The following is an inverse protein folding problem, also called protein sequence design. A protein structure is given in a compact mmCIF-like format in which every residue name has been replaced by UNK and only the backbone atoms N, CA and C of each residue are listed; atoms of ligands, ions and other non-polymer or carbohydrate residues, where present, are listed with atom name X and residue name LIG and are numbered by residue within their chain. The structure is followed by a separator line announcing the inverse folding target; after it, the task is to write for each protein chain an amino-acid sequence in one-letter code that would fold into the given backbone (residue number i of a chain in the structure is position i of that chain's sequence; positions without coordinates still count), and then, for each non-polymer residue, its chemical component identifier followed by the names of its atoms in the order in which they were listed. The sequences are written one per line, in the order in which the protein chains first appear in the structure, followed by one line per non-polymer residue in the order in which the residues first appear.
data_IF_011975094777
#
_entry.id   IF_011975094777
#
_cell.length_a   1.000
_cell.length_b   1.000
_cell.length_c   1.000
_cell.angle_alpha   90.00
_cell.angle_beta   90.00
_cell.angle_gamma   90.00
#
_symmetry.space_group_name_H-M   'P 1'
#
loop_
_entity.id
_entity.type
_entity.pdbx_description
1 polymer ?
#
# COMPACT_ATOMS: atom_id res chain seq x y z
N UNK A 1 -7.64 -21.44 28.13
CA UNK A 1 -8.48 -19.96 27.41
C UNK A 1 -9.27 -21.20 26.43
N UNK A 2 -10.77 -20.50 27.22
CA UNK A 2 -12.03 -21.16 26.87
C UNK A 2 -12.01 -21.05 25.16
N UNK A 3 -12.81 -21.29 24.62
CA UNK A 3 -13.43 -20.93 23.11
C UNK A 3 -14.12 -18.98 23.00
N UNK A 4 -14.59 -18.68 24.62
CA UNK A 4 -15.62 -17.48 24.82
C UNK A 4 -14.49 -16.65 24.80
N UNK A 5 -13.47 -16.71 25.40
CA UNK A 5 -12.18 -15.96 25.93
C UNK A 5 -11.34 -15.77 24.48
N UNK A 6 -11.38 -16.73 24.02
CA UNK A 6 -10.50 -16.82 22.46
C UNK A 6 -11.17 -15.65 21.38
N UNK A 7 -12.37 -16.14 21.40
CA UNK A 7 -13.73 -15.39 20.70
C UNK A 7 -13.13 -13.77 20.63
N UNK A 8 -13.09 -13.11 22.32
CA UNK A 8 -13.34 -12.38 22.60
C UNK A 8 -11.50 -11.27 22.46
N UNK A 9 -11.04 -12.49 22.16
CA UNK A 9 -9.06 -11.88 21.77
C UNK A 9 -9.32 -11.56 20.55
N UNK A 10 -9.74 -12.64 19.29
CA UNK A 10 -10.04 -12.51 18.55
C UNK A 10 -10.79 -11.38 17.57
N UNK A 11 -11.68 -10.74 18.29
CA UNK A 11 -12.19 -9.51 18.24
C UNK A 11 -11.59 -8.63 18.79
N UNK A 12 -10.90 -8.07 19.63
CA UNK A 12 -10.12 -6.85 19.98
C UNK A 12 -9.14 -7.02 19.06
N UNK A 13 -8.47 -8.39 18.47
CA UNK A 13 -6.98 -7.70 16.88
C UNK A 13 -7.99 -7.11 16.05
N UNK A 14 -8.98 -8.09 15.45
CA UNK A 14 -10.00 -7.52 14.35
C UNK A 14 -10.77 -5.82 14.43
N UNK A 15 -10.92 -5.56 16.36
CA UNK A 15 -10.89 -4.12 16.31
C UNK A 15 -9.92 -3.00 16.19
N UNK A 16 -8.93 -3.37 16.85
CA UNK A 16 -7.54 -2.50 17.41
C UNK A 16 -6.04 -2.60 16.10
N UNK A 17 -6.26 -3.83 15.70
CA UNK A 17 -4.69 -3.98 14.77
C UNK A 17 -5.25 -4.21 13.90
N UNK A 18 -6.23 -4.57 12.90
CA UNK A 18 -6.59 -4.99 11.32
C UNK A 18 -7.37 -3.74 10.77
N UNK A 19 -6.11 -3.15 9.59
CA UNK A 19 -6.50 -2.43 8.71
C UNK A 19 -6.22 -2.97 7.45
N UNK A 20 -6.99 -2.45 6.25
CA UNK A 20 -7.81 -3.11 5.20
C UNK A 20 -8.33 -1.95 3.90
N UNK A 21 -7.59 -2.25 2.76
CA UNK A 21 -7.91 -1.13 1.98
C UNK A 21 -7.90 -2.13 0.48
N UNK A 22 -9.19 -2.19 -0.49
CA UNK A 22 -9.62 -2.75 -1.45
C UNK A 22 -10.61 -2.09 -2.22
N UNK A 23 -9.97 -2.12 -3.59
CA UNK A 23 -10.88 -1.23 -5.06
C UNK A 23 -12.11 -1.07 -4.94
N UNK A 24 -12.93 -3.02 -4.52
CA UNK A 24 -13.88 -3.07 -5.11
C UNK A 24 -14.62 -2.76 -3.68
N UNK A 25 -15.93 -2.40 -3.60
CA UNK A 25 -16.64 -1.80 -2.38
C UNK A 25 -17.10 -3.37 -1.80
N UNK A 26 -17.49 -4.22 -2.57
CA UNK A 26 -17.94 -5.37 -2.36
C UNK A 26 -16.71 -6.37 -1.73
N UNK A 27 -15.28 -6.20 -1.73
CA UNK A 27 -14.45 -7.19 -0.81
C UNK A 27 -14.38 -6.09 0.17
N UNK A 28 -14.84 -5.09 0.59
CA UNK A 28 -14.70 -4.43 1.90
C UNK A 28 -15.53 -4.86 2.05
N UNK A 29 -16.95 -5.22 2.11
CA UNK A 29 -17.84 -5.57 2.62
C UNK A 29 -17.90 -6.95 3.15
N UNK A 30 -17.49 -7.93 2.28
CA UNK A 30 -17.46 -9.61 2.75
C UNK A 30 -15.85 -9.52 3.44
N UNK A 31 -15.25 -9.08 3.33
CA UNK A 31 -14.08 -8.81 4.57
C UNK A 31 -14.81 -8.64 6.32
N UNK A 32 -15.48 -7.06 6.16
CA UNK A 32 -16.53 -6.52 7.65
C UNK A 32 -17.13 -7.73 7.86
N UNK A 33 -18.08 -8.69 7.05
CA UNK A 33 -18.86 -9.97 7.40
C UNK A 33 -17.87 -10.95 7.94
N UNK A 34 -16.74 -10.99 6.99
CA UNK A 34 -15.90 -12.44 7.49
C UNK A 34 -15.85 -12.07 8.92
N UNK A 35 -14.93 -11.08 9.27
CA UNK A 35 -14.36 -10.82 10.43
C UNK A 35 -15.37 -10.75 11.59
N UNK A 36 -16.61 -10.09 11.27
CA UNK A 36 -17.47 -9.92 12.06
C UNK A 36 -17.73 -11.96 12.40
N UNK A 37 -18.31 -12.97 11.56
CA UNK A 37 -18.48 -13.68 11.77
C UNK A 37 -17.31 -14.59 12.11
N UNK A 38 -15.93 -14.43 11.91
CA UNK A 38 -15.10 -15.27 12.23
C UNK A 38 -14.88 -14.96 14.04
N UNK A 39 -15.54 -13.41 14.51
CA UNK A 39 -15.01 -13.18 15.94
C UNK A 39 -16.44 -13.61 16.97
N UNK A 40 -17.08 -14.54 16.07
CA UNK A 40 -18.55 -14.95 17.37
C UNK A 40 -19.44 -14.25 17.19
N UNK A 41 -19.44 -12.74 17.00
CA UNK A 41 -20.10 -12.05 17.69
C UNK A 41 -21.72 -11.78 17.38
N UNK A 42 -22.59 -12.55 16.87
CA UNK A 42 -23.41 -12.43 16.90
C UNK A 42 -24.34 -11.68 17.63
N UNK A 43 -24.32 -11.24 18.46
CA UNK A 43 -25.14 -10.29 19.69
C UNK A 43 -24.44 -8.88 19.45
N UNK A 44 -23.49 -8.46 18.57
CA UNK A 44 -23.03 -7.35 18.10
C UNK A 44 -23.18 -6.69 17.11
N UNK A 45 -22.90 -5.32 16.82
CA UNK A 45 -23.19 -4.25 15.84
C UNK A 45 -22.23 -4.93 14.58
N UNK A 46 -22.32 -4.78 13.29
CA UNK A 46 -21.74 -4.95 12.27
C UNK A 46 -20.44 -3.84 12.02
N UNK A 47 -20.73 -2.67 12.41
CA UNK A 47 -20.04 -1.27 12.34
C UNK A 47 -18.85 -0.97 12.59
N UNK A 48 -18.36 -1.68 13.72
CA UNK A 48 -17.18 -1.45 14.51
C UNK A 48 -16.15 -1.56 13.02
N UNK A 49 -16.37 -1.92 12.22
CA UNK A 49 -14.58 -1.90 11.34
C UNK A 49 -14.48 -0.90 9.94
N UNK A 50 -15.29 0.09 9.88
CA UNK A 50 -15.48 0.73 8.93
C UNK A 50 -15.03 2.32 8.93
N UNK A 51 -14.29 2.03 9.93
CA UNK A 51 -12.93 3.20 9.82
C UNK A 51 -11.39 2.71 9.60
N UNK A 52 -11.37 1.37 9.72
CA UNK A 52 -9.95 0.80 9.11
C UNK A 52 -9.91 -0.08 8.13
N UNK A 53 -11.44 -0.56 7.32
CA UNK A 53 -11.24 -1.06 6.16
C UNK A 53 -11.70 -0.44 5.51
N UNK A 54 -11.34 0.20 4.62
CA UNK A 54 -11.21 1.32 3.58
C UNK A 54 -11.69 1.23 2.20
N UNK A 55 -12.39 1.76 1.12
CA UNK A 55 -12.57 1.32 -0.28
C UNK A 55 -11.62 2.26 -0.55
N UNK A 56 -10.18 2.03 -1.72
CA UNK A 56 -9.38 2.42 -1.83
C UNK A 56 -8.42 2.26 -2.91
N UNK A 57 -8.04 2.34 -3.98
CA UNK A 57 -6.90 2.10 -4.60
C UNK A 57 -6.02 2.39 -3.81
N UNK A 58 -4.88 1.31 -3.28
CA UNK A 58 -4.16 1.10 -2.01
C UNK A 58 -2.58 1.06 -2.39
N UNK A 59 -2.72 1.50 -4.17
CA UNK A 59 -0.94 2.11 -4.62
C UNK A 59 -1.24 3.24 -5.18
N UNK A 60 -2.58 3.91 -5.53
CA UNK A 60 -2.56 5.34 -6.18
C UNK A 60 -3.20 6.30 -5.04
N UNK A 61 -1.71 7.34 -4.33
CA UNK A 61 -1.44 8.09 -3.26
C UNK A 61 -0.48 8.71 -2.93
N UNK A 62 -0.80 9.98 -2.64
CA UNK A 62 0.64 11.05 -2.30
C UNK A 62 0.60 10.72 -0.77
N UNK A 63 2.02 10.31 -0.73
CA UNK A 63 2.57 10.57 0.74
C UNK A 63 2.47 11.98 1.41
N UNK A 64 2.37 12.88 2.67
CA UNK A 64 2.49 13.80 3.00
C UNK A 64 4.03 14.56 2.62
N UNK A 65 4.69 13.92 2.72
CA UNK A 65 6.22 14.50 1.85
C UNK A 65 5.95 14.89 0.71
N UNK A 66 4.82 14.59 -0.10
CA UNK A 66 5.09 15.20 -1.21
C UNK A 66 4.55 16.24 -1.53
N UNK A 67 3.76 16.73 -0.63
CA UNK A 67 2.76 17.92 -0.84
C UNK A 67 3.27 18.81 -0.80
N UNK A 68 4.38 19.21 -0.40
CA UNK A 68 4.86 20.24 -0.08
C UNK A 68 5.95 20.85 -1.60
N UNK A 69 6.02 19.78 -3.15
CA UNK A 69 6.13 19.66 -4.04
C UNK A 69 5.01 19.81 -4.87
N UNK A 70 5.07 20.80 -6.21
CA UNK A 70 4.05 20.63 -7.25
C UNK A 70 4.82 19.39 -8.27
N UNK A 71 3.58 18.80 -8.66
CA UNK A 71 3.69 17.83 -9.82
C UNK A 71 4.58 18.25 -11.03
N UNK A 72 5.73 17.53 -11.30
CA UNK A 72 6.56 17.89 -12.15
C UNK A 72 6.22 16.42 -13.27
N UNK A 73 5.40 16.93 -14.23
CA UNK A 73 5.17 16.18 -15.39
C UNK A 73 6.13 15.99 -16.48
N UNK A 74 7.01 16.72 -16.60
CA UNK A 74 8.02 17.47 -17.51
C UNK A 74 9.41 16.79 -17.33
N UNK A 75 9.75 16.44 -15.92
CA UNK A 75 11.22 15.70 -15.76
C UNK A 75 11.14 15.04 -14.84
N UNK A 76 11.56 13.39 -15.21
CA UNK A 76 11.91 12.66 -13.99
C UNK A 76 12.59 12.62 -12.76
N UNK A 77 11.86 12.68 -11.80
CA UNK A 77 12.23 12.63 -10.97
C UNK A 77 13.71 12.20 -10.14
N UNK A 78 14.70 13.08 -10.06
CA UNK A 78 16.50 12.61 -9.50
C UNK A 78 15.91 13.22 -8.06
N UNK A 79 16.26 12.07 -7.16
CA UNK A 79 16.54 11.71 -5.58
C UNK A 79 17.15 13.14 -5.00
N UNK A 80 18.01 13.34 -5.88
CA UNK A 80 19.19 14.91 -5.67
C UNK A 80 18.16 16.32 -6.17
N UNK A 81 17.57 16.08 -6.77
CA UNK A 81 16.29 17.98 -6.86
C UNK A 81 15.92 18.31 -5.99
N UNK A 82 16.23 18.35 -5.00
CA UNK A 82 16.12 19.27 -3.51
C UNK A 82 16.14 20.52 -3.82
N UNK A 83 16.40 21.40 -5.02
CA UNK A 83 16.94 22.57 -4.86
C UNK A 83 15.71 23.47 -4.92
N UNK A 84 14.65 22.93 -4.40
CA UNK A 84 13.18 23.83 -4.35
C UNK A 84 12.62 24.02 -3.43
N UNK A 85 12.53 25.19 -2.54
CA UNK A 85 12.02 25.34 -1.38
C UNK A 85 10.48 24.93 -1.34
N UNK A 86 10.08 24.52 0.03
CA UNK A 86 8.86 23.57 -0.59
C UNK A 86 7.82 24.76 -0.54
N UNK A 87 6.82 24.14 -0.69
CA UNK A 87 5.38 25.11 -0.98
C UNK A 87 4.73 25.25 0.13
N UNK A 88 5.02 24.31 1.15
CA UNK A 88 4.30 24.25 2.25
C UNK A 88 5.15 24.07 3.40
N UNK A 89 4.75 24.73 4.71
CA UNK A 89 5.90 24.02 5.77
C UNK A 89 5.21 22.56 6.31
N UNK A 90 5.84 22.20 6.74
CA UNK A 90 5.38 20.74 7.39
C UNK A 90 3.52 21.03 8.28
N UNK A 91 4.51 22.36 8.90
CA UNK A 91 3.03 22.97 9.98
C UNK A 91 1.50 23.12 9.49
N UNK A 92 1.41 23.21 8.10
CA UNK A 92 0.68 23.40 8.19
C UNK A 92 -0.67 21.84 7.88
N UNK A 93 0.16 20.86 7.83
CA UNK A 93 -0.43 19.29 8.06
C UNK A 93 -0.82 18.87 9.47
N UNK A 94 0.51 19.30 9.99
CA UNK A 94 0.62 19.11 11.19
C UNK A 94 -0.48 19.26 12.22
N UNK A 95 -0.63 20.60 12.02
CA UNK A 95 -2.01 21.21 12.62
C UNK A 95 -3.37 20.51 12.52
N UNK A 96 -3.11 20.50 10.88
CA UNK A 96 -4.37 19.63 10.46
C UNK A 96 -4.94 18.41 11.07
N UNK A 97 -3.57 17.92 11.35
CA UNK A 97 -3.67 16.13 11.90
C UNK A 97 -3.83 16.54 13.43
N UNK A 98 -3.25 17.34 14.09
CA UNK A 98 -3.02 17.82 15.41
C UNK A 98 -4.61 17.83 15.79
N UNK A 99 -5.73 18.39 15.56
CA UNK A 99 -7.14 18.54 15.67
C UNK A 99 -7.97 17.07 15.11
N UNK A 100 -7.28 16.04 14.15
CA UNK A 100 -7.76 14.64 14.51
C UNK A 100 -7.53 13.46 14.71
N UNK A 101 -6.30 13.53 14.57
CA UNK A 101 -5.35 12.73 15.83
C UNK A 101 -6.00 12.20 16.92
N UNK A 102 -6.22 12.76 18.04
CA UNK A 102 -6.64 13.10 19.49
C UNK A 102 -8.16 12.47 18.97
N UNK A 103 -9.40 12.55 18.14
CA UNK A 103 -10.94 11.75 17.76
C UNK A 103 -10.16 9.86 16.88
N UNK A 104 -9.34 9.70 16.78
CA UNK A 104 -9.09 8.79 15.93
C UNK A 104 -7.98 7.81 16.78
N UNK A 105 -7.43 8.76 17.85
CA UNK A 105 -6.76 7.44 19.15
C UNK A 105 -8.40 7.16 19.76
N UNK A 106 -9.20 8.28 20.13
CA UNK A 106 -10.39 7.90 20.48
C UNK A 106 -11.40 6.54 20.57
N UNK A 107 -11.45 6.95 19.08
CA UNK A 107 -11.64 5.47 18.67
C UNK A 107 -11.37 4.29 18.48
N UNK A 108 -9.84 4.67 19.07
CA UNK A 108 -9.80 2.88 19.27
C UNK A 108 -9.52 2.14 20.82
N UNK A 109 -9.79 3.45 21.53
CA UNK A 109 -9.97 2.98 22.77
C UNK A 109 -11.51 2.90 23.57
N UNK A 110 -12.33 3.43 23.02
CA UNK A 110 -13.41 3.23 23.18
C UNK A 110 -14.17 1.54 22.72
N UNK A 111 -14.76 1.01 23.64
CA UNK A 111 -15.21 -0.43 23.62
C UNK A 111 -16.41 0.10 22.18
N UNK A 112 -16.58 -1.50 21.44
CA UNK A 112 -17.66 -1.10 20.29
C UNK A 112 -18.26 -2.55 20.55
N UNK A 113 -19.11 -2.36 21.78
CA UNK A 113 -19.73 -3.33 22.35
C UNK A 113 -21.29 -3.01 22.27
N UNK A 114 -21.49 -2.11 22.61
CA UNK A 114 -23.04 -1.54 22.31
C UNK A 114 -23.59 -1.15 20.87
N UNK A 115 -24.85 -0.44 20.44
CA UNK A 115 -24.64 -0.06 19.59
C UNK A 115 -24.77 1.59 19.56
N UNK A 116 -24.90 1.81 20.73
CA UNK A 116 -25.32 3.39 21.22
C UNK A 116 -23.64 4.10 20.92
N UNK A 117 -22.43 3.00 21.26
CA UNK A 117 -21.02 3.04 21.38
C UNK A 117 -20.73 3.27 19.94
N UNK A 118 -21.32 2.36 19.40
CA UNK A 118 -21.05 2.34 17.54
C UNK A 118 -21.27 3.08 16.98
N UNK A 119 -23.05 3.56 16.95
CA UNK A 119 -23.21 5.04 16.62
C UNK A 119 -22.02 6.36 17.02
N UNK A 120 -22.10 6.70 18.39
CA UNK A 120 -20.71 7.54 18.39
C UNK A 120 -19.55 7.57 18.22
N UNK A 121 -19.09 6.39 17.38
CA UNK A 121 -17.84 6.21 16.74
C UNK A 121 -18.71 6.54 15.15
N UNK A 122 -18.97 6.44 14.55
CA UNK A 122 -19.46 6.20 13.76
C UNK A 122 -19.54 8.26 13.56
N UNK A 123 -20.28 8.21 14.26
CA UNK A 123 -20.87 10.21 13.88
C UNK A 123 -19.09 10.79 14.46
N UNK A 124 -18.27 10.51 15.20
CA UNK A 124 -16.87 10.80 15.39
C UNK A 124 -16.79 10.91 14.46
N UNK A 125 -16.41 9.96 13.43
CA UNK A 125 -15.62 9.94 12.24
C UNK A 125 -16.24 10.40 11.22
N UNK A 126 -17.69 10.30 11.13
CA UNK A 126 -18.44 11.38 10.00
C UNK A 126 -18.23 13.06 10.34
N UNK A 127 -17.97 13.55 11.13
CA UNK A 127 -17.64 14.99 12.02
C UNK A 127 -16.25 15.12 11.28
N UNK A 128 -14.96 13.85 11.36
CA UNK A 128 -13.92 14.14 10.94
C UNK A 128 -13.82 14.39 9.24
N UNK A 129 -14.52 13.51 8.77
CA UNK A 129 -14.71 13.14 7.05
C UNK A 129 -15.10 14.67 6.54
N UNK A 130 -16.17 15.34 7.63
CA UNK A 130 -16.98 16.67 6.77
C UNK A 130 -15.81 17.33 5.80
N UNK A 131 -16.42 17.87 4.93
CA UNK A 131 -15.33 18.60 3.47
C UNK A 131 -14.58 19.39 3.92
N UNK A 132 -15.15 20.11 5.17
CA UNK A 132 -14.56 21.95 5.48
C UNK A 132 -13.74 21.69 6.44
N UNK A 133 -13.56 20.16 7.09
CA UNK A 133 -11.93 19.99 8.02
C UNK A 133 -11.06 20.09 7.19
N UNK A 134 -9.76 20.49 8.28
CA UNK A 134 -8.67 20.67 7.69
C UNK A 134 -8.02 19.51 7.64
N UNK A 135 -7.94 18.42 7.95
CA UNK A 135 -7.39 17.09 7.37
C UNK A 135 -8.47 17.15 5.89
N UNK A 136 -9.80 16.94 6.00
CA UNK A 136 -10.25 17.04 4.26
C UNK A 136 -9.44 17.54 3.44
N UNK A 137 -9.49 19.04 3.92
CA UNK A 137 -8.69 20.19 2.49
C UNK A 137 -7.06 19.27 2.53
N UNK A 138 -6.57 18.86 3.45
CA UNK A 138 -5.50 18.52 3.14
C UNK A 138 -5.48 17.22 2.14
N UNK A 139 -6.66 16.44 2.37
CA UNK A 139 -7.04 15.16 1.34
C UNK A 139 -7.39 15.88 -0.22
N UNK A 140 -8.08 17.14 -0.08
CA UNK A 140 -8.33 17.53 -1.49
C UNK A 140 -6.73 17.92 -2.03
N UNK A 141 -5.73 18.71 -1.51
CA UNK A 141 -4.87 18.96 -2.06
C UNK A 141 -3.68 17.40 -2.15
N UNK A 142 -4.06 16.74 -1.54
CA UNK A 142 -3.41 15.42 -2.11
C UNK A 142 -4.31 14.36 -3.44
N UNK A 143 -5.36 14.78 -3.07
CA UNK A 143 -6.39 14.98 -4.21
C UNK A 143 -5.65 15.46 -5.67
N UNK A 144 -5.79 16.83 -5.33
CA UNK A 144 -5.29 18.01 -6.94
C UNK A 144 -3.64 17.45 -7.03
N UNK A 145 -2.49 16.79 -5.94
CA UNK A 145 -1.61 16.22 -6.46
C UNK A 145 -1.43 15.09 -7.60
N UNK A 146 -2.19 14.07 -6.80
CA UNK A 146 -2.57 13.17 -7.51
C UNK A 146 -3.03 13.40 -9.18
N UNK A 147 -4.22 14.25 -9.05
CA UNK A 147 -5.10 14.30 -10.03
C UNK A 147 -4.65 15.07 -11.16
N UNK A 148 -3.03 15.91 -10.78
CA UNK A 148 -2.33 16.36 -11.76
C UNK A 148 -1.44 14.94 -12.71
N UNK A 149 -1.72 13.86 -12.22
CA UNK A 149 -1.04 13.13 -12.95
C UNK A 149 -1.49 12.30 -14.25
N UNK A 150 -3.07 12.66 -13.86
CA UNK A 150 -4.37 11.65 -14.57
C UNK A 150 -5.28 12.65 -15.37
N UNK A 151 -4.96 14.00 -15.15
CA UNK A 151 -5.46 14.95 -16.30
C UNK A 151 -5.36 14.79 -17.60
N UNK A 152 -6.14 15.20 -18.56
CA UNK A 152 -5.47 15.04 -20.10
C UNK A 152 -5.08 15.86 -20.10
N UNK A 153 -4.30 15.97 -21.41
CA UNK A 153 -3.23 16.75 -21.90
C UNK A 153 -3.81 18.00 -22.33
N UNK A 154 -5.01 18.53 -22.46
CA UNK A 154 -5.42 19.95 -22.01
C UNK A 154 -6.14 20.65 -21.08
N UNK A 155 -6.06 19.75 -19.99
CA UNK A 155 -7.14 19.86 -18.45
C UNK A 155 -5.48 20.20 -17.61
N UNK A 156 -4.81 19.83 -17.80
CA UNK A 156 -3.40 19.63 -16.68
C UNK A 156 -2.84 21.09 -16.06
N UNK A 157 -3.12 20.68 -14.89
CA UNK A 157 -2.95 22.01 -13.83
C UNK A 157 -1.35 22.15 -14.39
N UNK A 158 -1.27 23.67 -14.21
CA UNK A 158 0.45 23.99 -14.70
C UNK A 158 1.16 23.53 -13.23
N UNK A 159 2.53 23.50 -13.14
CA UNK A 159 3.16 23.40 -11.83
C UNK A 159 3.18 24.50 -10.81
N UNK A 160 3.17 25.80 -12.00
CA UNK A 160 3.37 27.05 -11.04
C UNK A 160 1.85 27.24 -10.16
N UNK A 161 0.87 26.90 -10.88
CA UNK A 161 -0.83 26.93 -10.22
C UNK A 161 -0.87 26.12 -8.97
N UNK A 162 -0.29 24.80 -9.12
CA UNK A 162 -0.39 24.04 -7.64
C UNK A 162 -0.19 24.53 -6.50
N UNK A 163 0.38 25.34 -6.04
CA UNK A 163 0.34 26.34 -4.95
C UNK A 163 -0.73 27.16 -4.59
N UNK A 164 -1.18 28.06 -5.82
CA UNK A 164 -2.61 28.95 -5.26
C UNK A 164 -3.66 27.83 -5.38
N UNK A 165 -3.36 26.82 -6.25
CA UNK A 165 -4.52 26.05 -6.10
C UNK A 165 -5.08 25.33 -4.55
N UNK A 166 -4.15 25.06 -3.94
CA UNK A 166 -3.91 24.35 -2.57
C UNK A 166 -4.36 25.66 -1.78
N UNK A 167 -3.81 26.73 -1.75
CA UNK A 167 -4.29 27.71 -0.90
C UNK A 167 -6.10 27.92 -1.25
N UNK A 168 -6.42 27.82 -2.40
CA UNK A 168 -8.04 27.91 -2.26
C UNK A 168 -8.33 26.73 -2.11
N UNK A 169 -8.14 25.64 -1.41
CA UNK A 169 -8.66 24.23 -1.05
C UNK A 169 -8.19 24.64 0.63
N UNK A 170 -7.25 25.18 0.93
CA UNK A 170 -6.85 25.63 2.64
C UNK A 170 -7.45 26.37 3.58
N UNK A 171 -7.74 28.11 2.41
CA UNK A 171 -8.08 29.18 2.80
C UNK A 171 -9.23 29.60 2.47
N UNK A 172 -9.65 29.18 1.17
CA UNK A 172 -10.77 29.26 0.67
C UNK A 172 -10.54 30.57 -0.58
N UNK A 173 -8.91 30.92 -0.58
CA UNK A 173 -8.44 32.27 -1.46
C UNK A 173 -7.39 32.13 -1.91
N UNK A 174 -7.24 32.76 -3.48
CA UNK A 174 -5.61 32.20 -3.77
C UNK A 174 -5.72 33.25 -4.79
N UNK A 175 -4.51 32.87 -5.63
CA UNK A 175 -3.81 34.16 -7.02
C UNK A 175 -4.65 34.15 -8.37
N UNK A 176 -5.37 32.88 -7.82
CA UNK A 176 -5.77 32.86 -9.27
C UNK A 176 -7.70 33.17 -9.34
N UNK A 177 -8.10 33.27 -10.64
CA UNK A 177 -9.60 33.65 -10.51
C UNK A 177 -10.12 32.47 -10.31
N UNK A 178 -11.52 33.36 -9.59
CA UNK A 178 -12.11 31.74 -8.53
C UNK A 178 -12.54 31.11 -9.68
N UNK A 179 -13.26 31.70 -11.14
CA UNK A 179 -13.87 30.39 -11.75
C UNK A 179 -12.63 29.44 -12.56
N UNK A 180 -11.21 29.70 -12.55
CA UNK A 180 -10.30 29.00 -13.52
C UNK A 180 -9.55 28.04 -11.75
N UNK A 181 -9.67 29.08 -10.72
CA UNK A 181 -9.39 27.72 -9.50
C UNK A 181 -10.63 26.30 -9.35
N UNK A 182 -11.76 26.78 -9.61
CA UNK A 182 -13.09 25.96 -8.97
C UNK A 182 -12.83 25.02 -10.00
N UNK A 183 -12.59 25.32 -11.61
CA UNK A 183 -12.63 24.56 -12.59
C UNK A 183 -11.71 23.35 -12.26
N UNK A 184 -9.86 23.66 -11.87
CA UNK A 184 -9.16 22.69 -11.87
C UNK A 184 -9.22 22.16 -10.44
N UNK A 185 -9.87 22.26 -9.28
CA UNK A 185 -10.30 21.58 -8.19
C UNK A 185 -11.47 20.87 -8.27
N UNK A 186 -12.22 21.28 -9.14
CA UNK A 186 -13.32 20.46 -9.21
C UNK A 186 -13.28 18.73 -10.05
N UNK A 187 -12.26 19.71 -11.16
CA UNK A 187 -11.45 18.31 -12.07
C UNK A 187 -10.98 16.99 -11.39
N UNK A 188 -9.63 17.77 -10.36
CA UNK A 188 -9.11 17.23 -9.52
C UNK A 188 -9.63 15.67 -8.70
N UNK A 189 -10.98 16.65 -8.25
CA UNK A 189 -11.92 16.08 -7.24
C UNK A 189 -12.83 14.87 -8.10
N UNK A 190 -13.18 15.23 -9.36
CA UNK A 190 -13.43 13.75 -9.86
C UNK A 190 -12.98 12.79 -10.30
N UNK A 191 -11.88 13.46 -10.72
CA UNK A 191 -10.34 12.25 -10.66
C UNK A 191 -10.25 11.15 -9.89
N UNK A 192 -10.21 11.84 -8.75
CA UNK A 192 -9.70 11.39 -7.32
C UNK A 192 -11.37 10.14 -7.28
N UNK A 193 -12.25 10.69 -7.22
CA UNK A 193 -13.17 9.97 -7.08
C UNK A 193 -13.53 8.44 -8.13
N UNK A 194 -13.10 8.99 -9.46
CA UNK A 194 -13.01 7.70 -10.54
C UNK A 194 -11.90 6.90 -10.14
N UNK A 195 -10.69 7.62 -9.81
CA UNK A 195 -9.18 6.61 -9.40
C UNK A 195 -9.42 5.94 -8.03
N UNK A 196 -10.20 6.09 -7.36
CA UNK A 196 -10.38 6.21 -6.27
C UNK A 196 -8.84 6.43 -4.96
N UNK A 197 -8.40 7.40 -5.50
CA UNK A 197 -7.19 7.90 -4.49
C UNK A 197 -6.80 7.39 -2.83
N UNK A 198 -6.14 7.04 -2.43
CA UNK A 198 -5.74 6.56 -1.06
C UNK A 198 -4.60 7.15 -0.72
N UNK A 199 -4.54 8.22 0.34
CA UNK A 199 -3.71 8.47 1.27
C UNK A 199 -3.49 8.19 2.41
N UNK A 200 -2.46 6.91 2.29
CA UNK A 200 -2.36 6.37 3.87
C UNK A 200 -1.97 7.36 4.67
N UNK A 201 -1.07 8.13 4.93
CA UNK A 201 -1.00 9.00 5.85
C UNK A 201 -2.43 9.73 6.19
N UNK A 202 -2.91 10.31 5.13
CA UNK A 202 -4.13 10.83 5.93
C UNK A 202 -5.47 10.26 5.94
N UNK A 203 -5.63 9.04 5.00
CA UNK A 203 -6.54 8.05 6.05
C UNK A 203 -6.23 7.42 6.77
N UNK A 204 -5.10 6.73 7.44
CA UNK A 204 -4.63 6.13 8.91
C UNK A 204 -3.53 7.18 9.49
N UNK A 205 -4.08 8.13 9.85
CA UNK A 205 -3.21 9.13 10.60
C UNK A 205 -2.33 8.32 11.53
N UNK A 206 -3.19 7.72 12.61
CA UNK A 206 -2.59 6.84 13.71
C UNK A 206 -1.83 6.01 13.62
N UNK A 207 -1.48 5.31 12.39
CA UNK A 207 -0.57 4.73 12.35
C UNK A 207 0.78 5.25 11.80
N UNK A 208 1.05 6.88 11.58
CA UNK A 208 2.37 7.56 11.12
C UNK A 208 2.49 8.73 12.41
N UNK A 209 1.84 8.88 13.01
CA UNK A 209 1.91 10.05 13.81
C UNK A 209 1.15 10.21 15.18
N UNK A 210 1.99 11.02 15.97
CA UNK A 210 1.37 11.50 17.06
C UNK A 210 0.43 12.01 17.48
N UNK A 211 -0.23 11.95 18.54
CA UNK A 211 -1.45 12.88 18.83
C UNK A 211 -1.10 14.23 18.61
N UNK A 212 -0.17 15.05 19.16
CA UNK A 212 0.75 16.65 18.35
C UNK A 212 0.52 16.36 16.85
N UNK A 213 0.41 15.53 15.91
CA UNK A 213 0.47 15.77 14.55
C UNK A 213 1.66 15.09 13.88
N UNK A 214 2.64 14.84 15.04
CA UNK A 214 4.25 14.62 14.70
C UNK A 214 4.54 13.76 13.87
N UNK A 215 5.27 12.92 13.20
CA UNK A 215 5.52 12.19 11.92
C UNK A 215 6.40 11.23 13.63
N UNK A 216 5.70 10.04 14.10
CA UNK A 216 5.98 9.06 14.65
C UNK A 216 7.57 8.55 14.46
N UNK A 217 8.75 8.20 15.06
CA UNK A 217 9.77 7.57 14.84
C UNK A 217 9.53 5.95 14.51
N UNK A 218 9.54 5.44 13.58
CA UNK A 218 8.80 4.14 12.97
C UNK A 218 7.75 4.28 12.76
N UNK A 219 7.19 5.34 12.29
CA UNK A 219 5.67 5.49 12.14
C UNK A 219 5.75 3.89 10.65
N UNK A 220 4.29 3.74 10.66
CA UNK A 220 4.09 2.47 10.00
C UNK A 220 3.37 1.16 10.88
N UNK A 221 3.29 0.48 9.91
CA UNK A 221 2.14 -1.03 10.40
C UNK A 221 3.73 -1.58 10.84
N UNK A 222 2.78 -2.87 11.79
CA UNK A 222 3.65 -3.62 12.31
C UNK A 222 4.22 -4.72 11.72
N UNK A 223 2.86 -5.15 10.64
CA UNK A 223 3.01 -6.07 9.88
C UNK A 223 2.38 -5.92 8.96
N UNK A 224 2.57 -6.00 7.84
CA UNK A 224 1.63 -6.13 6.01
C UNK A 224 1.78 -7.41 5.60
N UNK A 225 0.23 -7.83 5.48
CA UNK A 225 0.22 -9.06 5.34
C UNK A 225 -0.45 -9.20 3.42
N UNK A 226 -0.10 -9.95 2.54
CA UNK A 226 -1.47 -10.15 1.52
C UNK A 226 -0.95 -10.79 0.42
N UNK A 227 -1.82 -10.93 -0.53
CA UNK A 227 -1.66 -11.43 -1.48
C UNK A 227 -1.90 -11.24 -3.04
N UNK A 228 -0.90 -10.20 -3.14
CA UNK A 228 -1.12 -9.45 -3.94
C UNK A 228 -1.68 -9.79 -5.47
N UNK A 229 -2.11 -8.91 -6.31
CA UNK A 229 -2.84 -9.46 -7.56
C UNK A 229 -1.32 -9.80 -8.95
N UNK A 230 -1.20 -10.76 -9.43
CA UNK A 230 -0.26 -11.10 -9.84
C UNK A 230 -0.51 -11.07 -11.58
N UNK A 231 -1.28 -10.01 -11.93
CA UNK A 231 -1.84 -9.94 -13.16
C UNK A 231 -0.29 -8.28 -13.66
N UNK A 232 -0.08 -8.52 -15.25
CA UNK A 232 1.02 -7.01 -15.79
C UNK A 232 -0.30 -6.31 -15.33
N UNK A 233 0.12 -5.06 -15.52
CA UNK A 233 -0.46 -3.68 -15.73
C UNK A 233 -0.48 -3.61 -17.11
N UNK A 234 -1.36 -4.01 -17.94
CA UNK A 234 -1.32 -4.62 -19.60
C UNK A 234 -2.37 -3.86 -20.07
N UNK A 235 -2.60 -3.30 -21.59
CA UNK A 235 -3.47 -2.68 -21.68
C UNK A 235 -4.14 -3.57 -22.89
N UNK A 236 -3.54 -4.58 -22.82
CA UNK A 236 -3.60 -5.72 -24.46
C UNK A 236 -4.45 -6.86 -24.06
N UNK A 237 -5.42 -6.90 -23.55
CA UNK A 237 -6.34 -7.58 -23.24
C UNK A 237 -7.60 -7.09 -23.99
N UNK A 238 -8.34 -7.53 -25.26
CA UNK A 238 -8.99 -7.70 -26.08
C UNK A 238 -9.19 -7.06 -27.39
N UNK A 239 -10.46 -6.71 -27.99
CA UNK A 239 -10.86 -5.67 -29.40
C UNK A 239 -9.84 -5.19 -29.81
N UNK A 240 -9.62 -3.96 -30.63
CA UNK A 240 -8.80 -3.07 -31.20
C UNK A 240 -9.44 -1.52 -30.05
N UNK A 241 -10.61 -1.74 -30.20
CA UNK A 241 -11.78 -0.82 -29.49
C UNK A 241 -11.56 -0.19 -27.82
N UNK A 242 -11.41 -1.84 -26.92
CA UNK A 242 -11.46 -2.18 -25.65
C UNK A 242 -9.73 -2.02 -25.11
N UNK A 243 -9.03 -1.96 -26.34
CA UNK A 243 -7.52 -1.36 -26.57
C UNK A 243 -7.35 -0.10 -26.24
N UNK A 244 -7.91 0.43 -26.83
CA UNK A 244 -7.68 1.75 -26.66
C UNK A 244 -8.22 2.83 -25.91
N UNK A 245 -9.59 2.03 -25.45
CA UNK A 245 -10.23 2.40 -23.76
C UNK A 245 -9.14 1.81 -22.66
N UNK A 246 -8.62 0.61 -23.13
CA UNK A 246 -7.53 0.56 -21.65
C UNK A 246 -6.14 0.74 -21.66
N UNK A 247 -6.12 1.24 -22.84
CA UNK A 247 -4.46 2.21 -23.48
C UNK A 247 -4.86 3.42 -22.38
N UNK A 248 -6.13 4.44 -22.57
CA UNK A 248 -6.25 5.60 -22.13
C UNK A 248 -6.07 5.88 -20.56
N UNK A 249 -6.77 4.17 -19.79
CA UNK A 249 -6.88 4.41 -18.77
C UNK A 249 -5.41 3.85 -17.90
N UNK A 250 -4.83 3.47 -18.63
CA UNK A 250 -3.97 2.53 -17.90
C UNK A 250 -2.25 3.33 -18.49
N UNK A 251 -1.93 4.37 -19.06
CA UNK A 251 -1.09 5.19 -19.34
C UNK A 251 -0.75 6.29 -18.16
N UNK A 252 -1.54 7.34 -17.85
CA UNK A 252 -1.65 8.05 -16.82
C UNK A 252 -1.33 6.85 -15.83
N UNK A 253 -1.90 5.67 -14.68
CA UNK A 253 -1.28 4.83 -14.09
C UNK A 253 0.34 4.45 -14.40
N UNK A 254 0.58 4.48 -15.80
CA UNK A 254 2.27 3.83 -15.52
C UNK A 254 3.30 5.01 -15.28
N UNK A 255 2.51 6.11 -15.96
CA UNK A 255 3.19 7.55 -15.83
C UNK A 255 3.35 7.84 -14.21
N UNK A 256 2.21 7.64 -13.50
CA UNK A 256 2.55 7.50 -11.76
C UNK A 256 3.11 7.15 -11.21
N UNK A 257 3.30 5.79 -11.82
CA UNK A 257 3.99 4.97 -10.80
C UNK A 257 5.71 4.93 -10.98
N UNK A 258 5.53 5.22 -12.23
CA UNK A 258 7.00 5.69 -12.56
C UNK A 258 7.81 7.25 -12.31
N UNK A 259 6.74 8.16 -12.46
CA UNK A 259 7.87 9.89 -12.59
C UNK A 259 7.08 10.30 -11.34
N UNK A 260 5.84 9.58 -10.42
CA UNK A 260 5.72 10.60 -9.39
C UNK A 260 6.50 11.03 -8.17
N UNK A 261 7.58 9.78 -8.07
CA UNK A 261 8.22 9.49 -6.75
C UNK A 261 7.97 8.66 -5.78
N UNK A 262 6.84 8.23 -5.86
CA UNK A 262 6.63 7.40 -5.31
C UNK A 262 6.75 6.07 -5.11
N UNK A 263 7.19 5.52 -6.10
CA UNK A 263 7.30 4.25 -6.42
C UNK A 263 9.46 4.21 -7.20
N UNK A 264 10.22 3.39 -6.97
CA UNK A 264 11.61 3.31 -7.47
C UNK A 264 12.01 2.56 -7.53
N UNK A 265 11.59 1.00 -7.51
CA UNK A 265 11.80 -0.37 -8.11
C UNK A 265 11.15 -0.70 -9.24
N UNK A 266 10.73 0.23 -10.04
CA UNK A 266 9.80 -0.35 -11.34
C UNK A 266 11.15 -0.69 -12.23
N UNK A 267 11.43 -1.55 -13.27
CA UNK A 267 11.76 -1.64 -14.55
C UNK A 267 11.31 -1.22 -15.27
N UNK A 268 12.30 -0.57 -16.26
CA UNK A 268 12.32 -0.74 -17.62
C UNK A 268 10.92 -0.94 -18.39
N UNK A 269 10.65 -2.46 -17.92
CA UNK A 269 9.23 -3.33 -18.99
C UNK A 269 8.40 -3.26 -18.20
N UNK A 270 7.61 -4.20 -18.38
CA UNK A 270 6.17 -4.25 -18.01
C UNK A 270 5.99 -3.82 -16.45
N UNK A 271 5.20 -2.60 -16.01
CA UNK A 271 4.90 -3.01 -14.53
C UNK A 271 3.99 -3.92 -14.22
N UNK A 272 4.01 -4.79 -13.19
CA UNK A 272 3.63 -6.10 -12.63
C UNK A 272 2.69 -5.69 -11.31
N UNK A 273 1.36 -5.39 -11.36
CA UNK A 273 1.13 -4.89 -10.11
C UNK A 273 1.39 -5.42 -9.04
N UNK A 274 1.81 -6.61 -8.54
CA UNK A 274 2.52 -7.43 -7.39
C UNK A 274 4.05 -6.74 -6.91
N UNK A 275 4.68 -6.18 -7.95
CA UNK A 275 5.99 -5.43 -7.92
C UNK A 275 5.49 -3.94 -6.84
N UNK A 276 4.75 -3.50 -7.80
CA UNK A 276 3.99 -2.16 -6.80
C UNK A 276 3.59 -2.36 -5.08
N UNK A 277 2.24 -3.71 -5.29
CA UNK A 277 2.32 -3.84 -4.07
C UNK A 277 3.56 -4.54 -2.93
N UNK A 278 4.47 -5.24 -3.47
CA UNK A 278 5.52 -5.19 -2.28
C UNK A 278 6.65 -3.92 -2.42
N UNK A 279 6.94 -3.02 -3.07
CA UNK A 279 7.22 -1.71 -3.08
C UNK A 279 6.22 -1.07 -1.73
N UNK A 280 5.09 -0.80 -2.15
CA UNK A 280 4.41 -0.14 -1.18
C UNK A 280 4.14 -0.88 0.05
N UNK A 281 4.13 -2.32 0.73
CA UNK A 281 4.28 -3.22 1.71
C UNK A 281 5.95 -2.83 2.35
N UNK A 282 6.78 -2.19 1.78
CA UNK A 282 7.83 -2.33 2.56
C UNK A 282 7.92 -0.72 2.78
N UNK A 283 6.98 0.05 1.90
CA UNK A 283 7.03 1.73 2.43
C UNK A 283 5.88 1.45 3.43
N UNK A 284 5.42 1.02 3.88
CA UNK A 284 4.17 0.98 4.76
C UNK A 284 4.28 0.20 5.94
N UNK A 285 5.46 -0.44 6.20
CA UNK A 285 5.75 -1.29 7.38
C UNK A 285 6.49 -0.33 7.75
N UNK A 286 6.66 -0.18 9.10
CA UNK A 286 7.73 0.17 10.47
C UNK A 286 9.09 0.08 9.94
N UNK A 287 10.12 0.52 10.84
CA UNK A 287 11.29 -0.34 10.88
C UNK A 287 11.06 -1.72 11.75
N UNK A 288 11.88 -2.83 12.04
CA UNK A 288 11.58 -3.70 12.53
C UNK A 288 9.97 -4.87 11.88
N UNK A 289 9.18 -4.24 12.00
CA UNK A 289 7.93 -4.46 11.07
C UNK A 289 7.96 -5.77 10.28
N UNK A 290 7.00 -6.27 9.86
CA UNK A 290 7.38 -7.44 9.44
C UNK A 290 6.60 -7.38 8.16
N UNK A 291 6.49 -8.45 7.35
CA UNK A 291 5.84 -8.11 6.14
C UNK A 291 5.79 -9.56 5.88
N UNK A 292 4.26 -10.09 5.04
CA UNK A 292 4.23 -11.49 5.14
C UNK A 292 3.88 -11.37 3.33
N UNK A 293 4.15 -11.88 2.38
CA UNK A 293 3.69 -12.03 0.75
C UNK A 293 3.71 -13.40 0.20
N UNK A 294 2.12 -13.60 -0.38
CA UNK A 294 2.26 -14.20 -1.79
C UNK A 294 2.81 -13.52 -2.74
N UNK A 295 3.69 -14.05 -3.48
CA UNK A 295 4.40 -13.61 -4.59
C UNK A 295 4.33 -14.64 -5.93
N UNK A 296 4.50 -14.33 -7.06
CA UNK A 296 4.78 -15.05 -8.16
C UNK A 296 6.31 -15.23 -8.15
N UNK A 297 6.44 -16.96 -8.31
CA UNK A 297 8.35 -16.86 -8.42
C UNK A 297 8.97 -16.32 -9.26
N UNK A 298 8.58 -15.34 -9.88
CA UNK A 298 9.04 -14.18 -11.00
C UNK A 298 10.03 -13.65 -10.30
N UNK A 299 9.87 -13.15 -8.72
CA UNK A 299 10.36 -11.97 -8.11
C UNK A 299 11.88 -12.84 -8.11
N UNK A 300 12.14 -13.98 -7.85
CA UNK A 300 13.30 -14.81 -7.59
C UNK A 300 14.04 -14.53 -9.17
N UNK A 301 13.57 -14.64 -9.91
CA UNK A 301 14.17 -15.50 -11.29
C UNK A 301 14.14 -14.39 -12.67
N UNK A 302 12.85 -13.54 -12.33
CA UNK A 302 12.97 -12.85 -13.55
C UNK A 302 14.17 -11.21 -13.71
N UNK A 303 14.09 -10.63 -14.72
CA UNK A 303 14.80 -9.60 -14.92
C UNK A 303 14.31 -8.25 -14.79
N UNK A 304 13.27 -8.35 -14.95
CA UNK A 304 11.93 -6.72 -14.11
C UNK A 304 12.15 -7.22 -13.35
N UNK A 305 12.20 -8.05 -12.60
CA UNK A 305 12.12 -7.82 -10.94
C UNK A 305 13.41 -7.52 -10.45
N UNK A 306 14.54 -7.09 -11.03
CA UNK A 306 15.72 -7.17 -10.80
C UNK A 306 16.05 -5.76 -9.22
N UNK A 307 15.17 -4.68 -10.04
CA UNK A 307 15.41 -3.93 -9.09
C UNK A 307 14.30 -3.67 -8.01
N UNK A 308 13.65 -4.61 -7.77
CA UNK A 308 12.23 -5.02 -6.62
C UNK A 308 13.19 -5.51 -6.18
N UNK A 309 13.91 -6.69 -6.30
CA UNK A 309 15.01 -7.55 -5.28
C UNK A 309 15.68 -7.01 -4.42
N UNK A 310 16.83 -5.85 -5.12
CA UNK A 310 17.85 -5.06 -5.01
C UNK A 310 17.11 -4.45 -3.71
N UNK A 311 16.02 -3.47 -3.72
CA UNK A 311 15.11 -2.70 -2.83
C UNK A 311 14.43 -3.71 -1.99
N UNK A 312 14.32 -4.97 -2.16
CA UNK A 312 13.86 -5.88 -1.02
C UNK A 312 14.63 -6.27 -0.38
N UNK A 313 15.82 -6.61 -0.84
CA UNK A 313 17.29 -6.98 0.03
C UNK A 313 18.04 -6.03 0.82
N UNK A 314 17.76 -5.22 0.25
CA UNK A 314 18.67 -4.03 1.17
C UNK A 314 17.83 -3.43 1.81
N UNK A 315 16.61 -3.17 2.06
CA UNK A 315 15.62 -2.32 3.17
C UNK A 315 15.04 -3.64 3.98
N UNK A 316 15.20 -4.74 3.29
CA UNK A 316 14.83 -5.84 4.52
C UNK A 316 15.15 -6.66 4.51
N UNK A 317 15.12 -7.92 5.83
CA UNK A 317 15.99 -8.84 6.39
C UNK A 317 14.99 -9.95 6.10
N UNK A 318 15.30 -10.56 4.86
CA UNK A 318 14.50 -11.23 4.05
C UNK A 318 14.64 -12.88 4.68
N UNK A 319 13.87 -13.66 5.62
CA UNK A 319 14.02 -14.45 6.76
C UNK A 319 14.15 -15.66 6.04
N UNK A 320 12.41 -15.81 5.48
CA UNK A 320 12.39 -17.09 4.62
C UNK A 320 11.62 -16.62 3.36
N UNK A 321 12.06 -17.56 2.44
CA UNK A 321 11.32 -17.65 0.34
C UNK A 321 10.82 -19.30 0.94
N UNK A 322 9.66 -19.36 1.00
CA UNK A 322 9.16 -20.87 0.23
C UNK A 322 8.41 -21.30 -0.82
N UNK A 323 8.92 -21.99 -1.88
CA UNK A 323 8.26 -21.70 -3.05
C UNK A 323 7.57 -22.77 -3.28
N UNK A 324 6.69 -22.80 -3.93
CA UNK A 324 5.14 -23.61 -4.00
C UNK A 324 5.14 -23.75 -5.82
N UNK A 325 4.99 -25.42 -6.13
CA UNK A 325 4.56 -25.75 -7.20
C UNK A 325 2.84 -25.89 -7.34
N UNK A 326 2.53 -25.23 -7.82
CA UNK A 326 1.09 -25.00 -8.41
C UNK A 326 0.57 -26.29 -8.79
N UNK A 327 0.59 -27.61 -8.51
CA UNK A 327 0.47 -28.70 -8.97
C UNK A 327 -0.87 -29.16 -8.58
N UNK A 328 -0.79 -29.62 -7.38
CA UNK A 328 -2.11 -30.04 -6.63
C UNK A 328 -3.22 -28.64 -6.86
N UNK A 329 -2.65 -27.37 -7.53
CA UNK A 329 -3.72 -26.45 -7.66
C UNK A 329 -4.30 -25.75 -6.01
N UNK A 330 -3.65 -25.32 -5.33
CA UNK A 330 -3.24 -24.90 -4.26
C UNK A 330 -3.88 -23.24 -4.56
N UNK A 331 -3.91 -23.08 -5.74
CA UNK A 331 -4.64 -21.83 -6.50
C UNK A 331 -5.48 -22.13 -7.53
N UNK A 332 -6.52 -21.58 -7.97
CA UNK A 332 -7.06 -21.67 -9.48
C UNK A 332 -6.79 -21.34 -10.06
N UNK A 333 -5.41 -21.17 -10.42
CA UNK A 333 -5.01 -21.01 -11.60
C UNK A 333 -3.79 -21.94 -12.44
N UNK A 334 -3.42 -21.68 -13.70
CA UNK A 334 -2.61 -22.57 -14.16
C UNK A 334 -1.72 -24.00 -13.60
N UNK A 335 -1.93 -24.96 -13.64
CA UNK A 335 -0.75 -25.99 -13.14
C UNK A 335 0.78 -26.11 -12.76
N UNK A 336 1.38 -25.00 -13.67
CA UNK A 336 2.89 -24.93 -13.82
C UNK A 336 3.10 -23.62 -13.17
N UNK A 337 2.09 -22.99 -12.53
CA UNK A 337 2.22 -21.56 -12.04
C UNK A 337 3.34 -21.79 -10.83
N UNK A 338 4.00 -21.44 -10.69
CA UNK A 338 5.09 -21.14 -9.42
C UNK A 338 5.07 -19.89 -9.17
N UNK A 339 4.95 -20.37 -7.14
CA UNK A 339 4.66 -18.84 -6.34
C UNK A 339 5.61 -19.21 -5.11
N UNK A 340 5.89 -17.84 -4.69
CA UNK A 340 6.75 -17.95 -3.38
C UNK A 340 5.66 -17.34 -2.10
N UNK A 341 6.04 -17.84 -0.92
CA UNK A 341 5.77 -17.09 0.26
C UNK A 341 7.09 -16.07 1.01
N UNK A 342 6.68 -15.40 1.05
CA UNK A 342 8.26 -14.22 1.59
C UNK A 342 7.79 -13.75 2.39
N UNK A 343 8.41 -14.09 4.00
CA UNK A 343 8.46 -14.09 4.94
C UNK A 343 10.01 -12.58 5.32
N UNK A 344 9.72 -11.10 6.22
CA UNK A 344 10.88 -10.53 5.73
C UNK A 344 10.45 -9.49 7.24
N UNK A 345 11.29 -8.59 7.71
CA UNK A 345 11.33 -7.64 8.66
C UNK A 345 11.98 -6.53 7.92
N UNK A 346 11.14 -5.38 8.13
CA UNK A 346 11.35 -4.32 7.43
C UNK A 346 12.92 -3.47 8.22
N UNK A 347 13.46 -2.54 7.62
CA UNK A 347 14.45 -1.18 7.80
C UNK A 347 15.72 -1.99 7.98
N UNK A 348 16.37 -3.21 7.57
CA UNK A 348 17.79 -3.90 7.78
C UNK A 348 17.92 -4.47 6.53
N UNK A 349 19.53 -5.03 5.51
CA UNK A 349 19.91 -5.05 4.80
C UNK A 349 19.42 -6.55 4.91
N UNK A 350 19.42 -7.76 4.14
CA UNK A 350 19.49 -9.18 4.31
C UNK A 350 20.97 -9.78 4.26
N UNK A 351 21.30 -10.19 4.97
CA UNK A 351 22.56 -11.21 4.37
C UNK A 351 22.13 -12.88 4.50
N UNK A 352 21.24 -13.52 5.03
CA UNK A 352 20.87 -15.03 4.46
C UNK A 352 19.80 -15.50 4.11
N UNK A 353 19.33 -15.68 3.46
CA UNK A 353 17.57 -16.31 3.34
C UNK A 353 17.52 -17.83 3.80
N UNK A 354 16.82 -18.24 4.80
CA UNK A 354 15.99 -19.58 4.66
C UNK A 354 15.17 -20.01 3.34
N UNK A 355 15.55 -20.64 2.51
CA UNK A 355 14.75 -21.21 1.59
C UNK A 355 14.45 -22.51 1.20
N UNK A 356 13.20 -22.50 1.03
CA UNK A 356 12.64 -24.29 0.91
C UNK A 356 11.52 -24.16 -0.47
N UNK A 357 12.06 -24.79 -0.90
CA UNK A 357 11.43 -24.81 -2.47
C UNK A 357 11.03 -26.26 -3.18
N UNK A 358 9.58 -26.34 -4.01
CA UNK A 358 9.22 -27.56 -4.30
C UNK A 358 8.14 -28.26 -3.58
N UNK A 359 7.44 -27.31 -2.67
CA UNK A 359 6.52 -27.58 -1.81
C UNK A 359 5.30 -27.67 -2.61
N UNK A 360 4.21 -28.71 -2.57
CA UNK A 360 3.10 -28.71 -3.24
C UNK A 360 1.68 -29.29 -2.53
N UNK A 361 1.92 -29.07 -1.12
CA UNK A 361 1.06 -28.88 -0.14
C UNK A 361 0.98 -28.13 0.72
N UNK A 362 0.09 -26.89 1.09
CA UNK A 362 -0.20 -25.92 2.34
C UNK A 362 0.09 -26.73 3.58
N UNK A 363 -0.19 -27.63 3.67
CA UNK A 363 -0.18 -28.64 5.41
C UNK A 363 1.26 -28.26 5.17
N UNK A 364 2.06 -28.25 4.75
CA UNK A 364 3.47 -28.35 4.93
C UNK A 364 3.98 -26.71 5.74
N UNK A 365 3.04 -26.02 5.42
CA UNK A 365 3.58 -24.69 6.57
C UNK A 365 3.18 -24.87 7.85
N UNK A 366 1.52 -25.67 8.12
CA UNK A 366 1.61 -25.64 9.82
C UNK A 366 2.79 -26.36 10.63
N UNK A 367 3.91 -27.36 9.85
CA UNK A 367 4.77 -28.11 10.53
C UNK A 367 6.26 -27.22 10.20
N UNK A 368 5.87 -26.11 9.71
CA UNK A 368 7.47 -25.29 9.25
C UNK A 368 8.56 -24.76 10.22
N UNK A 369 9.54 -25.21 10.49
CA UNK A 369 10.10 -24.82 11.60
C UNK A 369 10.53 -26.03 12.85
N UNK A 370 9.17 -27.23 13.07
CA UNK A 370 9.21 -28.11 13.60
C UNK A 370 10.10 -29.36 13.57
N UNK A 371 10.55 -28.94 12.67
CA UNK A 371 11.48 -30.42 11.97
C UNK A 371 12.62 -30.54 12.34
N UNK A 372 13.54 -31.71 12.65
CA UNK A 372 14.47 -32.27 13.02
C UNK A 372 15.62 -31.78 11.96
N UNK A 373 16.70 -30.51 12.58
CA UNK A 373 17.90 -30.01 11.86
C UNK A 373 18.43 -31.05 10.79
N UNK A 374 18.43 -32.38 11.01
CA UNK A 374 19.15 -32.86 9.57
C UNK A 374 18.69 -33.95 8.51
N UNK A 375 16.88 -33.57 8.75
CA UNK A 375 16.29 -33.86 7.86
C UNK A 375 15.47 -32.49 6.89
N UNK A 376 15.54 -31.78 7.28
CA UNK A 376 14.81 -29.90 7.36
C UNK A 376 15.45 -29.49 5.43
N UNK A 377 14.39 -29.48 4.99
CA UNK A 377 14.89 -28.99 3.12
C UNK A 377 15.13 -27.88 3.25
N UNK A 378 15.55 -26.89 4.56
CA UNK A 378 15.78 -25.90 4.50
C UNK A 378 16.81 -25.75 3.72
N UNK A 379 17.45 -24.68 2.85
CA UNK A 379 19.06 -24.14 2.37
C UNK A 379 18.87 -23.15 2.90
N UNK A 380 20.37 -22.54 3.41
CA UNK A 380 20.58 -21.18 3.51
C UNK A 380 20.80 -20.44 2.18
N UNK A 381 20.76 -19.56 1.30
CA UNK A 381 21.11 -18.52 0.53
C UNK A 381 21.91 -17.53 1.34
N UNK A 382 23.43 -17.48 1.53
CA UNK A 382 23.88 -16.10 1.68
C UNK A 382 24.46 -15.41 0.73
N UNK A 383 23.96 -13.77 0.97
CA UNK A 383 24.40 -12.82 0.20
C UNK A 383 25.54 -12.48 0.18
N UNK A 384 26.15 -12.19 -0.82
CA UNK A 384 27.58 -11.38 -0.80
C UNK A 384 27.12 -10.45 -1.82
N UNK A 385 28.16 -8.98 -1.37
CA UNK A 385 27.97 -8.20 -2.41
C UNK A 385 27.92 -8.64 -3.98
N UNK A 386 28.94 -9.57 -4.30
CA UNK A 386 28.83 -10.46 -5.80
C UNK A 386 27.27 -10.64 -6.41
N UNK A 387 26.29 -10.72 -5.38
CA UNK A 387 25.09 -10.97 -5.40
C UNK A 387 23.97 -9.53 -5.76
N UNK A 388 24.63 -8.70 -5.80
CA UNK A 388 24.35 -7.58 -6.09
C UNK A 388 25.40 -6.23 -7.00
N UNK A 389 25.43 -6.21 -7.71
CA UNK A 389 24.51 -6.28 -8.88
C UNK A 389 25.19 -7.55 -10.16
N UNK A 390 24.99 -8.59 -10.36
CA UNK A 390 25.64 -9.58 -11.73
C UNK A 390 23.88 -9.99 -12.08
N UNK A 391 24.14 -9.89 -14.01
CA UNK A 391 22.82 -9.86 -14.25
C UNK A 391 22.28 -11.53 -14.15
N UNK A 392 21.32 -11.66 -14.64
CA UNK A 392 20.19 -13.40 -14.26
C UNK A 392 21.07 -14.54 -14.39
N UNK A 393 22.08 -14.74 -14.99
CA UNK A 393 23.02 -15.73 -15.54
C UNK A 393 23.39 -16.77 -14.24
N UNK A 394 23.43 -16.23 -13.04
CA UNK A 394 24.26 -17.19 -12.36
C UNK A 394 22.83 -17.50 -10.93
N UNK A 395 21.93 -17.20 -10.77
CA UNK A 395 21.18 -17.39 -10.41
C UNK A 395 20.50 -18.59 -10.45
N UNK A 396 20.15 -19.12 -12.33
CA UNK A 396 19.29 -19.94 -12.39
C UNK A 396 20.59 -21.53 -12.13
N UNK A 397 22.08 -20.85 -12.45
CA UNK A 397 22.86 -22.31 -12.41
C UNK A 397 23.22 -23.00 -11.18
N UNK A 398 22.60 -22.45 -9.71
CA UNK A 398 22.70 -23.01 -8.30
C UNK A 398 21.43 -23.46 -8.11
N UNK A 399 20.58 -23.08 -8.54
CA UNK A 399 18.92 -23.72 -8.34
C UNK A 399 18.28 -24.42 -9.05
N UNK A 400 19.42 -24.80 -10.65
CA UNK A 400 18.93 -25.95 -11.00
C UNK A 400 20.22 -27.21 -11.23
N UNK A 401 20.61 -26.87 -9.87
CA UNK A 401 21.66 -27.86 -9.41
C UNK A 401 21.17 -28.69 -7.91
N UNK A 402 20.35 -28.23 -7.30
CA UNK A 402 19.74 -29.15 -6.18
C UNK A 402 18.94 -29.90 -6.82
N UNK A 403 18.87 -31.01 -7.55
CA UNK A 403 18.34 -31.83 -7.52
C UNK A 403 18.29 -33.02 -6.75
#
# INVERSE_FOLDING_TARGET
IGEPERAAIRRTIAERCLYGVDLNPMAVQLARLSLWLATLAADRPLTFLDHRLQVGDSLLGAWVASLGQAPNLGRRHRPDDRSTLPLFDDAGVREALKHALPVRFSLESIPGDTLDEVRAKEQALAMLNRRHTALSKWKRVADLWCGCWFAASGDRVPSSAFGALSDVILTGSGALPQSTADRYVRQAGDIAVMRRFFHWELEFPEVFFDADGTRRPGGGFDAVIGNPPWDMVRADAGSAQSRSQSRGDIAPVLRFTRDAGIYTAQSAGHANRYQLFLERSIALARRGGRIGLVLPSGLATDHGSAALRKRLLSSCDVEAMVGFDNQHGVFPIHRSVRFLLVTASAGQSTRTIACRLGERDPGALETLGDEPAHTSPWFPVRLTPALFPISARRWTSRLSNVR
#
